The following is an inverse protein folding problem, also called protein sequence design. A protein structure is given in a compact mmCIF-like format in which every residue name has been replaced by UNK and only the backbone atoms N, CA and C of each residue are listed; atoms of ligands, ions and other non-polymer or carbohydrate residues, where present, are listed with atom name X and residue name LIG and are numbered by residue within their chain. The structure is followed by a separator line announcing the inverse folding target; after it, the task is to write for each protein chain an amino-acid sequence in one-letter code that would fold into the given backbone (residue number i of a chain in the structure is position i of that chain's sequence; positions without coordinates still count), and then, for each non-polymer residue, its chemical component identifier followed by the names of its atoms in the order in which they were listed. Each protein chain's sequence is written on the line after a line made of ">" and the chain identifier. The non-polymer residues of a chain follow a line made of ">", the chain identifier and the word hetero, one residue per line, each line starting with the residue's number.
data_IF_774205559695
#
_entry.id   IF_774205559695
#
_cell.length_a   1.000
_cell.length_b   1.000
_cell.length_c   1.000
_cell.angle_alpha   90.00
_cell.angle_beta   90.00
_cell.angle_gamma   90.00
#
_symmetry.space_group_name_H-M   'P 1'
#
loop_
_entity.id
_entity.type
_entity.pdbx_description
1 polymer ?
#
# COMPACT_ATOMS: atom_id res chain seq x y z
N UNK A 1 11.49 2.03 0.71
CA UNK A 1 10.03 2.25 0.81
C UNK A 1 9.37 0.50 0.44
N UNK A 2 9.61 -0.26 -1.12
CA UNK A 2 8.68 -1.13 -1.15
C UNK A 2 8.50 -2.28 -0.23
N UNK A 3 10.14 -2.20 0.20
CA UNK A 3 10.47 -3.60 1.43
C UNK A 3 9.60 -3.27 2.59
N UNK A 4 9.65 -1.95 2.99
CA UNK A 4 8.41 -1.25 4.46
C UNK A 4 6.97 -1.83 3.88
N UNK A 5 6.70 -1.97 2.59
CA UNK A 5 4.95 -2.25 2.16
C UNK A 5 5.11 -3.52 2.51
N UNK A 6 5.86 -4.09 1.77
CA UNK A 6 5.90 -5.95 2.56
C UNK A 6 5.78 -6.31 3.79
N UNK A 7 6.92 -5.48 4.28
CA UNK A 7 6.83 -5.47 5.82
C UNK A 7 5.20 -5.38 6.42
N UNK A 8 4.60 -4.78 6.15
CA UNK A 8 3.86 -4.21 6.76
C UNK A 8 2.27 -5.41 6.19
N UNK A 9 2.74 -5.76 4.98
CA UNK A 9 1.57 -6.86 4.43
C UNK A 9 1.72 -8.50 5.30
N UNK A 10 3.34 -8.18 5.75
CA UNK A 10 3.41 -9.12 6.43
C UNK A 10 2.97 -9.66 7.89
N UNK A 11 3.17 -7.92 8.24
CA UNK A 11 2.71 -7.56 9.58
C UNK A 11 1.57 -8.01 9.89
N UNK A 12 0.51 -7.37 8.81
CA UNK A 12 -0.99 -7.90 8.51
C UNK A 12 -1.52 -9.39 8.23
N UNK A 13 -1.27 -9.96 7.57
CA UNK A 13 -0.89 -11.61 8.07
C UNK A 13 -0.99 -12.03 9.66
N UNK A 14 0.21 -11.89 10.20
CA UNK A 14 0.35 -12.15 11.40
C UNK A 14 -0.57 -11.61 12.33
N UNK A 15 -1.22 -10.39 12.45
CA UNK A 15 -2.22 -9.59 13.15
C UNK A 15 -3.32 -10.22 13.09
N UNK A 16 -3.55 -10.99 11.88
CA UNK A 16 -4.95 -11.29 11.38
C UNK A 16 -4.97 -12.75 11.68
N UNK A 17 -4.14 -13.44 11.25
CA UNK A 17 -3.61 -14.79 12.15
C UNK A 17 -3.91 -14.86 13.92
N UNK A 18 -4.08 -13.80 14.26
CA UNK A 18 -3.59 -13.66 15.81
C UNK A 18 -5.23 -13.40 16.82
N UNK A 19 -6.06 -13.11 15.56
CA UNK A 19 -7.41 -12.10 15.85
C UNK A 19 -7.27 -10.65 16.51
N UNK A 20 -6.02 -10.34 16.24
CA UNK A 20 -5.75 -9.05 16.65
C UNK A 20 -6.50 -7.78 15.05
N UNK A 21 -7.58 -8.18 14.80
CA UNK A 21 -8.14 -7.10 13.49
C UNK A 21 -8.73 -5.80 13.43
N UNK A 22 -8.16 -5.21 14.53
CA UNK A 22 -8.47 -3.67 14.52
C UNK A 22 -7.16 -2.96 14.23
N UNK A 23 -6.13 -3.92 14.80
CA UNK A 23 -4.88 -3.27 14.89
C UNK A 23 -4.27 -3.87 13.16
N UNK A 24 -4.78 -4.89 12.61
CA UNK A 24 -4.39 -5.78 11.05
C UNK A 24 -4.86 -4.61 9.86
N UNK A 25 -6.03 -4.18 10.04
CA UNK A 25 -7.05 -3.24 9.06
C UNK A 25 -5.97 -2.21 9.31
N UNK A 26 -5.67 -1.88 10.42
CA UNK A 26 -4.79 -0.56 10.41
C UNK A 26 -3.52 -0.57 9.44
N UNK A 27 -2.96 -1.82 9.58
CA UNK A 27 -1.92 -1.70 8.96
C UNK A 27 -1.69 -1.51 7.36
N UNK A 28 -2.51 -2.05 6.78
CA UNK A 28 -3.37 -1.70 5.44
C UNK A 28 -3.07 -0.16 4.90
N UNK A 29 -3.03 0.77 5.50
CA UNK A 29 -3.04 1.95 5.41
C UNK A 29 -1.36 2.11 4.93
N UNK A 30 -0.72 2.08 6.16
CA UNK A 30 0.39 1.71 5.89
C UNK A 30 1.15 1.24 4.74
N UNK A 31 0.74 0.14 4.33
CA UNK A 31 1.19 -0.77 3.23
C UNK A 31 1.31 0.00 2.08
N UNK A 32 -0.38 0.70 1.81
CA UNK A 32 -0.26 1.72 1.05
C UNK A 32 0.18 2.82 0.82
N UNK A 33 0.78 3.28 1.87
CA UNK A 33 1.19 4.99 1.94
C UNK A 33 2.74 4.40 1.27
N UNK A 34 3.09 3.27 1.98
CA UNK A 34 4.61 3.18 1.85
C UNK A 34 4.53 3.17 0.61
N UNK A 35 3.82 1.87 -0.32
CA UNK A 35 3.22 1.97 -2.06
C UNK A 35 3.50 2.82 -2.48
N UNK A 36 2.43 3.97 -2.43
CA UNK A 36 2.54 5.29 -2.89
C UNK A 36 3.71 5.74 -2.86
N UNK A 37 4.69 5.97 -2.01
CA UNK A 37 5.43 6.84 -1.86
C UNK A 37 6.82 6.13 -2.18
N UNK A 38 6.68 4.61 -2.46
CA UNK A 38 7.77 3.88 -3.97
C UNK A 38 7.24 4.23 -4.91
N UNK A 39 6.25 4.06 -5.72
CA UNK A 39 5.92 4.34 -6.78
C UNK A 39 6.29 5.89 -7.28
N UNK A 40 5.61 6.76 -6.53
CA UNK A 40 6.20 8.09 -6.08
C UNK A 40 7.60 8.41 -6.41
N UNK A 41 8.44 7.96 -5.89
CA UNK A 41 9.91 8.13 -5.60
C UNK A 41 10.19 7.46 -7.41
N UNK A 42 9.40 6.45 -7.75
CA UNK A 42 10.78 5.56 -9.10
C UNK A 42 9.67 6.42 -10.18
N UNK A 43 8.60 7.60 -10.47
CA UNK A 43 7.94 8.02 -11.57
C UNK A 43 7.63 9.58 -11.32
N UNK A 44 7.95 10.21 -10.27
CA UNK A 44 7.66 11.12 -9.93
C UNK A 44 8.68 12.24 -9.18
N UNK A 45 9.01 11.65 -8.44
CA UNK A 45 9.95 12.36 -7.22
C UNK A 45 11.24 12.84 -8.26
N UNK A 46 11.65 14.09 -7.48
CA UNK A 46 12.87 15.31 -8.19
C UNK A 46 13.95 14.55 -7.62
N UNK A 47 15.22 14.71 -7.96
CA UNK A 47 16.14 13.91 -7.71
C UNK A 47 16.61 14.47 -5.80
N UNK A 48 16.30 15.62 -5.57
CA UNK A 48 16.54 16.37 -4.98
C UNK A 48 15.91 15.94 -3.51
N UNK A 49 14.81 15.34 -3.45
CA UNK A 49 13.42 14.90 -3.00
C UNK A 49 14.21 13.15 -2.58
N UNK A 50 14.46 12.60 -3.37
CA UNK A 50 15.20 11.02 -3.39
C UNK A 50 16.67 11.46 -2.43
N UNK A 51 17.49 12.34 -2.45
CA UNK A 51 18.78 12.64 -2.17
C UNK A 51 18.57 12.94 -0.62
N UNK A 52 17.05 13.63 0.00
CA UNK A 52 16.79 13.70 1.06
C UNK A 52 15.97 12.66 1.47
N UNK A 53 15.26 11.72 1.20
CA UNK A 53 15.04 10.31 1.67
C UNK A 53 16.21 9.34 1.86
N UNK A 54 17.33 9.77 1.05
CA UNK A 54 18.57 8.96 1.03
C UNK A 54 19.46 9.45 2.13
N UNK A 55 19.35 10.56 2.78
CA UNK A 55 20.36 11.00 4.04
C UNK A 55 20.45 9.76 5.32
N UNK A 56 21.41 10.36 5.74
CA UNK A 56 21.49 9.29 7.56
C UNK A 56 20.89 10.65 7.93
N UNK A 57 20.22 9.57 9.08
CA UNK A 57 19.16 10.25 10.08
C UNK A 57 19.65 10.94 11.22
N UNK A 58 19.38 12.24 10.49
CA UNK A 58 19.79 13.52 11.76
C UNK A 58 18.49 14.77 11.99
N UNK A 59 18.81 15.47 12.45
CA UNK A 59 17.26 16.31 12.97
C UNK A 59 17.22 17.08 11.55
N UNK A 60 18.61 17.62 11.23
CA UNK A 60 18.29 18.11 9.76
C UNK A 60 17.29 18.01 8.77
N UNK A 61 18.09 16.21 8.09
CA UNK A 61 17.36 15.38 7.34
C UNK A 61 16.32 15.16 7.93
N UNK A 62 15.46 14.88 8.69
CA UNK A 62 13.88 15.01 9.23
C UNK A 62 13.20 15.92 9.30
N UNK A 63 14.08 17.28 9.68
CA UNK A 63 13.50 18.63 9.03
C UNK A 63 13.11 18.32 8.04
N UNK A 64 13.96 18.52 6.94
CA UNK A 64 13.76 18.08 5.41
C UNK A 64 12.63 17.04 5.40
N UNK A 65 12.88 16.13 4.98
CA UNK A 65 11.82 14.85 5.16
C UNK A 65 10.92 15.05 5.72
N UNK A 66 10.04 16.29 6.61
CA UNK A 66 8.65 16.74 7.04
C UNK A 66 8.69 17.30 5.61
N UNK A 67 9.10 17.98 5.06
CA UNK A 67 8.72 19.04 3.89
C UNK A 67 8.23 18.10 2.69
N UNK A 68 9.12 16.97 2.61
CA UNK A 68 7.95 15.72 1.33
C UNK A 68 6.65 16.02 1.23
N UNK A 69 6.07 15.77 0.00
CA UNK A 69 4.67 15.95 -0.26
C UNK A 69 3.82 14.54 0.45
N UNK A 70 2.73 15.33 1.08
CA UNK A 70 1.75 14.29 1.69
C UNK A 70 1.33 13.10 0.70
N UNK A 71 0.64 12.07 1.28
CA UNK A 71 -0.06 11.42 0.25
C UNK A 71 -0.79 11.69 -0.92
N UNK A 72 -2.00 12.88 -0.57
CA UNK A 72 -2.82 13.60 -1.22
C UNK A 72 -1.93 14.03 -2.77
N UNK A 73 -0.65 15.17 -2.35
CA UNK A 73 0.20 15.39 -3.20
C UNK A 73 1.37 14.27 -4.39
N UNK A 74 1.69 13.44 -3.44
CA UNK A 74 2.40 12.33 -4.01
C UNK A 74 1.72 12.19 -5.27
N UNK A 75 -0.16 11.42 -5.35
CA UNK A 75 -0.50 10.87 -6.41
C UNK A 75 -0.86 11.80 -7.36
N UNK A 76 -1.16 13.67 -6.64
CA UNK A 76 -1.09 14.77 -8.19
C UNK A 76 0.05 14.33 -8.88
N UNK A 77 1.41 14.56 -8.01
CA UNK A 77 2.41 14.44 -9.09
C UNK A 77 2.52 12.89 -9.94
N UNK A 78 2.18 12.17 -9.15
CA UNK A 78 2.16 10.30 -10.26
C UNK A 78 1.54 11.03 -11.11
N UNK A 79 0.15 11.22 -11.08
CA UNK A 79 -0.52 11.93 -12.93
C UNK A 79 0.05 12.45 -13.71
N UNK A 80 -0.05 11.67 -15.07
CA UNK A 80 1.09 11.94 -16.20
C UNK A 80 2.07 11.62 -16.20
N UNK A 81 2.65 10.56 -15.00
CA UNK A 81 4.10 10.92 -15.10
C UNK A 81 4.19 8.79 -15.21
N UNK A 82 3.56 8.25 -14.09
CA UNK A 82 3.31 6.86 -14.22
C UNK A 82 2.16 6.46 -15.11
N UNK A 83 2.64 4.78 -15.78
CA UNK A 83 1.35 4.22 -16.28
C UNK A 83 -0.19 4.56 -15.64
N UNK A 84 -0.91 4.99 -16.48
CA UNK A 84 -2.28 5.17 -16.25
C UNK A 84 -3.01 4.61 -15.25
N UNK A 85 -2.65 3.05 -15.69
CA UNK A 85 -3.63 1.58 -14.76
C UNK A 85 -2.97 1.53 -13.76
N UNK A 86 -1.81 2.63 -13.03
CA UNK A 86 -1.14 2.20 -11.95
C UNK A 86 -1.85 3.28 -11.22
N UNK A 87 -1.79 4.48 -11.59
CA UNK A 87 -2.93 5.54 -11.10
C UNK A 87 -3.93 4.91 -11.05
N UNK A 88 -4.69 4.56 -11.75
CA UNK A 88 -6.11 4.15 -11.52
C UNK A 88 -6.57 3.19 -10.43
N UNK A 89 -5.50 2.75 -10.27
CA UNK A 89 -5.08 1.10 -8.98
C UNK A 89 -5.17 1.76 -7.48
N UNK A 90 -3.82 3.13 -7.45
CA UNK A 90 -3.42 3.09 -6.26
C UNK A 90 -5.06 4.78 -6.42
N UNK A 91 -5.81 4.80 -7.08
CA UNK A 91 -7.03 5.51 -6.63
C UNK A 91 -8.22 4.95 -6.35
N UNK A 92 -8.87 3.88 -6.59
CA UNK A 92 -8.81 2.59 -6.35
C UNK A 92 -8.73 2.38 -4.70
N UNK A 93 -7.52 2.20 -4.39
CA UNK A 93 -7.47 1.31 -3.39
C UNK A 93 -7.61 2.76 -2.19
N UNK A 94 -7.32 3.99 -2.59
CA UNK A 94 -7.43 5.02 -1.73
C UNK A 94 -8.94 4.77 -1.17
N UNK A 95 -9.31 4.63 -2.42
CA UNK A 95 -11.13 5.20 -1.96
C UNK A 95 -11.24 4.04 -1.18
N UNK A 96 -11.17 2.75 -1.49
CA UNK A 96 -12.15 1.28 -1.09
C UNK A 96 -11.53 0.81 0.27
N UNK A 97 -10.12 1.31 0.42
CA UNK A 97 -9.29 1.06 1.42
C UNK A 97 -8.87 1.60 2.36
N UNK A 98 -7.97 2.65 2.11
CA UNK A 98 -7.40 4.00 2.63
C UNK A 98 -8.16 4.51 3.76
N UNK A 99 -9.10 5.43 2.64
CA UNK A 99 -10.17 6.00 3.61
C UNK A 99 -10.80 5.37 4.54
N UNK A 100 -11.36 4.47 4.82
CA UNK A 100 -12.52 3.49 5.73
C UNK A 100 -11.02 3.42 6.65
N UNK A 101 -9.84 3.09 6.70
CA UNK A 101 -9.11 2.77 7.53
C UNK A 101 -8.85 3.99 8.99
N UNK A 102 -9.24 4.71 8.01
CA UNK A 102 -9.00 6.22 9.28
C UNK A 102 -9.23 5.81 10.48
N UNK A 103 -10.83 4.96 10.46
CA UNK A 103 -11.64 4.65 11.43
C UNK A 103 -11.03 4.25 12.23
N UNK A 104 -10.41 2.98 11.94
CA UNK A 104 -9.92 1.91 12.67
C UNK A 104 -8.61 2.83 13.23
N UNK A 105 -7.75 3.33 12.84
CA UNK A 105 -6.45 3.84 13.40
C UNK A 105 -6.77 4.73 14.31
N UNK A 106 -7.82 5.97 14.57
CA UNK A 106 -8.29 6.69 15.69
C UNK A 106 -9.17 5.75 16.92
N UNK A 107 -9.47 4.57 16.92
CA UNK A 107 -10.21 4.35 17.87
C UNK A 107 -11.52 4.75 17.47
N UNK A 108 -11.86 5.30 16.38
CA UNK A 108 -13.47 6.08 15.30
C UNK A 108 -14.69 4.99 15.68
N UNK A 109 -15.93 5.39 14.87
CA UNK A 109 -17.02 4.38 15.00
C UNK A 109 -16.86 2.95 14.79
N UNK A 110 -16.26 2.40 13.58
CA UNK A 110 -16.32 1.39 13.03
C UNK A 110 -15.46 0.54 14.11
N UNK A 111 -14.20 0.96 14.48
CA UNK A 111 -13.20 0.47 14.98
C UNK A 111 -13.98 0.17 16.47
N UNK A 112 -14.66 0.97 16.82
CA UNK A 112 -15.38 0.56 18.58
C UNK A 112 -16.28 -0.25 18.39
N UNK A 113 -17.38 -0.45 17.51
CA UNK A 113 -18.25 -0.91 16.42
C UNK A 113 -18.16 -2.12 16.71
N UNK A 114 -17.32 -2.68 15.82
CA UNK A 114 -16.53 -4.07 15.27
C UNK A 114 -15.59 -5.14 16.35
N UNK A 115 -14.67 -4.12 17.53
CA UNK A 115 -14.66 -4.35 18.47
C UNK A 115 -15.76 -4.92 19.17
N UNK A 116 -16.63 -4.77 19.72
CA UNK A 116 -17.60 -4.62 20.26
C UNK A 116 -18.58 -6.00 20.07
N UNK A 117 -19.03 -5.64 18.77
CA UNK A 117 -19.87 -6.41 17.95
C UNK A 117 -19.50 -7.89 16.72
N UNK A 118 -18.18 -7.48 16.86
CA UNK A 118 -16.91 -9.04 16.37
C UNK A 118 -16.80 -8.11 14.72
N UNK A 119 -15.96 -8.89 13.72
CA UNK A 119 -15.44 -8.62 12.40
C UNK A 119 -16.16 -9.87 11.43
N UNK A 120 -17.27 -9.28 10.88
CA UNK A 120 -17.82 -10.18 9.37
C UNK A 120 -16.57 -10.86 9.01
N UNK A 121 -16.71 -11.83 8.39
CA UNK A 121 -15.26 -12.53 7.69
C UNK A 121 -15.42 -12.21 6.33
N UNK A 122 -16.41 -11.66 5.75
CA UNK A 122 -16.54 -11.02 4.28
C UNK A 122 -15.46 -9.75 4.41
N UNK A 123 -15.54 -9.19 5.44
CA UNK A 123 -14.52 -7.63 5.89
C UNK A 123 -12.78 -8.07 6.06
N UNK A 124 -12.58 -8.91 6.77
CA UNK A 124 -11.61 -9.67 6.53
C UNK A 124 -10.83 -9.96 5.44
N UNK A 125 -12.43 -10.98 4.75
CA UNK A 125 -11.18 -11.55 3.40
C UNK A 125 -11.20 -10.22 2.50
N UNK A 126 -12.02 -9.06 2.41
CA UNK A 126 -11.55 -8.22 1.46
C UNK A 126 -10.33 -7.86 1.90
N UNK A 127 -10.11 -7.43 3.25
CA UNK A 127 -9.26 -7.06 3.48
C UNK A 127 -7.87 -7.26 3.18
N UNK A 128 -8.18 -8.61 3.36
CA UNK A 128 -7.02 -9.52 2.98
C UNK A 128 -6.61 -9.44 1.37
N UNK A 129 -7.36 -10.16 0.94
CA UNK A 129 -7.95 -9.29 -0.88
C UNK A 129 -6.94 -8.17 -1.71
N UNK A 130 -7.55 -6.56 -0.26
CA UNK A 130 -6.71 -6.07 -0.34
C UNK A 130 -5.27 -5.60 -0.55
N UNK A 131 -4.91 -6.31 0.99
CA UNK A 131 -3.05 -6.14 0.83
C UNK A 131 -2.43 -7.29 -0.18
N UNK A 132 -3.23 -8.53 -0.34
CA UNK A 132 -2.80 -9.45 -2.05
C UNK A 132 -2.54 -8.28 -2.79
N UNK A 133 -3.51 -7.34 -3.06
CA UNK A 133 -3.40 -6.56 -4.77
C UNK A 133 -2.32 -5.75 -4.31
N UNK A 134 -1.94 -4.52 -3.45
CA UNK A 134 -1.05 -4.21 -2.64
C UNK A 134 0.20 -4.83 -3.09
N UNK A 135 0.22 -6.35 -2.90
CA UNK A 135 1.70 -6.87 -2.42
C UNK A 135 1.80 -7.65 -3.86
N UNK A 136 1.11 -7.50 -5.10
CA UNK A 136 1.57 -7.33 -6.00
C UNK A 136 2.11 -6.67 -6.95
N UNK A 137 1.39 -5.88 -6.65
CA UNK A 137 1.76 -3.97 -7.13
C UNK A 137 3.45 -3.73 -6.61
N UNK A 138 3.91 -4.00 -4.84
CA UNK A 138 5.23 -4.39 -4.64
C UNK A 138 5.99 -5.14 -5.09
N UNK A 139 5.67 -6.50 -5.87
CA UNK A 139 5.92 -7.69 -6.56
C UNK A 139 6.35 -7.37 -8.16
N UNK A 140 5.38 -6.22 -8.54
CA UNK A 140 5.83 -5.37 -9.93
C UNK A 140 6.88 -4.53 -9.84
N UNK A 141 6.79 -3.74 -8.56
CA UNK A 141 8.02 -2.35 -8.63
C UNK A 141 9.12 -3.48 -8.63
N UNK A 142 9.27 -4.53 -7.33
CA UNK A 142 10.83 -4.76 -7.45
C UNK A 142 11.24 -5.76 -8.86
N UNK A 143 10.09 -6.61 -9.99
CA UNK A 143 10.73 -6.69 -11.29
C UNK A 143 11.03 -5.49 -11.91
N UNK A 144 10.38 -4.10 -11.99
CA UNK A 144 10.86 -2.74 -12.81
C UNK A 144 12.41 -3.00 -12.36
N UNK A 145 12.67 -2.41 -11.12
CA UNK A 145 14.08 -2.34 -10.64
C UNK A 145 15.19 -3.19 -11.14
N UNK A 146 14.83 -4.51 -10.93
CA UNK A 146 15.79 -5.50 -11.87
C UNK A 146 15.98 -4.99 -13.20
N UNK A 147 15.63 -3.96 -14.45
CA UNK A 147 15.00 -4.15 -15.53
C UNK A 147 15.51 -5.57 -16.56
N UNK A 148 14.87 -6.66 -15.74
CA UNK A 148 14.24 -7.69 -16.52
C UNK A 148 12.76 -7.89 -16.87
N UNK A 149 11.89 -7.28 -17.79
CA UNK A 149 10.95 -7.44 -18.41
C UNK A 149 9.95 -9.27 -18.19
N UNK A 150 10.75 -9.75 -18.99
CA UNK A 150 10.37 -11.16 -18.73
C UNK A 150 9.88 -11.83 -17.52
N UNK A 151 10.49 -11.02 -16.28
CA UNK A 151 10.02 -11.43 -14.60
C UNK A 151 8.31 -11.43 -14.88
N UNK A 152 7.84 -9.98 -15.37
CA UNK A 152 6.64 -9.89 -14.96
C UNK A 152 5.74 -11.37 -15.41
N UNK A 153 6.23 -11.94 -16.46
CA UNK A 153 5.19 -13.30 -16.44
C UNK A 153 4.68 -14.27 -15.26
N UNK A 154 5.95 -13.87 -14.44
CA UNK A 154 5.79 -14.69 -12.76
C UNK A 154 4.76 -14.04 -12.56
N UNK A 155 4.62 -13.12 -12.35
CA UNK A 155 3.33 -12.18 -11.59
C UNK A 155 1.84 -12.58 -12.11
N UNK A 156 1.81 -12.48 -13.39
CA UNK A 156 0.86 -12.87 -14.07
C UNK A 156 0.26 -14.40 -14.00
N UNK A 157 1.03 -15.33 -13.79
CA UNK A 157 0.92 -16.37 -13.26
C UNK A 157 0.49 -16.48 -12.37
N UNK A 158 0.90 -16.06 -11.37
CA UNK A 158 0.21 -16.21 -9.70
C UNK A 158 -0.80 -15.16 -10.28
N UNK A 159 -1.03 -14.20 -10.47
CA UNK A 159 -3.00 -13.34 -10.51
C UNK A 159 -3.75 -14.50 -11.03
N UNK A 160 -3.30 -15.29 -11.92
CA UNK A 160 -4.34 -16.33 -12.87
C UNK A 160 -4.17 -17.57 -12.28
N UNK A 161 -3.34 -18.22 -11.50
CA UNK A 161 -3.45 -19.48 -10.35
C UNK A 161 -4.20 -19.23 -8.83
N UNK A 162 -3.98 -17.71 -8.64
CA UNK A 162 -4.66 -17.56 -7.64
C UNK A 162 -5.57 -16.43 -7.18
N UNK A 163 -6.78 -16.20 -8.56
CA UNK A 163 -7.30 -14.98 -8.63
C UNK A 163 -8.29 -14.68 -7.75
N UNK A 164 -8.70 -15.61 -7.32
CA UNK A 164 -9.94 -15.79 -5.77
C UNK A 164 -8.92 -15.31 -4.58
N UNK A 165 -7.76 -15.24 -4.33
CA UNK A 165 -7.07 -14.53 -3.14
C UNK A 165 -6.67 -12.52 -3.91
N UNK A 166 -7.29 -12.03 -4.82
CA UNK A 166 -6.87 -10.78 -5.14
C UNK A 166 -8.37 -9.95 -5.04
N UNK A 167 -7.88 -8.62 -5.28
CA UNK A 167 -9.36 -8.04 -5.66
C UNK A 167 -10.23 -8.50 -6.40
N UNK A 168 -11.43 -8.76 -7.02
CA UNK A 168 -12.12 -8.29 -8.15
C UNK A 168 -12.24 -7.37 -8.82
N UNK A 169 -11.70 -7.20 -9.58
CA UNK A 169 -12.08 -6.03 -10.44
C UNK A 169 -13.28 -5.63 -10.73
N UNK A 170 -13.69 -4.56 -10.47
CA UNK A 170 -15.06 -4.12 -11.41
C UNK A 170 -15.14 -4.05 -12.61
N UNK A 171 -15.34 -4.81 -13.17
CA UNK A 171 -15.66 -4.25 -14.59
C UNK A 171 -16.10 -3.31 -14.68
#
# INVERSE_FOLDING_TARGET
>A
MCEISLEHAISFTVLLTSDCFTSAICLIRLQYESLVRSIWCLYAALDASIEIISNELTIESENKANKLPMLGDMLKQIEGKAPQHLLEKLLEIKHYSWKPSSSFIHAGLHARNRHSEGYPLGLLEQVLKNSNGMLAMVAQMFIILTGVPQMMERIHKLYKGYADCFPVSKD
#
